data_IF_580724589346
#
_entry.id   IF_580724589346
#
_cell.length_a   1.000
_cell.length_b   1.000
_cell.length_c   1.000
_cell.angle_alpha   90.00
_cell.angle_beta   90.00
_cell.angle_gamma   90.00
#
_symmetry.space_group_name_H-M   'P 1'
#
loop_
_entity.id
_entity.type
_entity.pdbx_description
1 polymer ?
#
# COMPACT_ATOMS: atom_id res chain seq x y z
N UNK A 1 -12.36 7.33 6.07
CA UNK A 1 -11.75 8.19 7.49
C UNK A 1 -10.59 9.56 6.88
N UNK A 2 -10.17 8.86 5.89
CA UNK A 2 -8.57 10.06 5.55
C UNK A 2 -9.18 10.95 4.92
N UNK A 3 -10.75 10.77 4.06
CA UNK A 3 -10.87 12.35 3.87
C UNK A 3 -11.57 13.31 4.50
N UNK A 4 -11.71 12.57 6.09
CA UNK A 4 -12.02 13.63 6.98
C UNK A 4 -11.05 14.25 7.95
N UNK A 5 -9.83 13.97 7.71
CA UNK A 5 -8.85 14.49 8.08
C UNK A 5 -8.16 15.74 7.37
N UNK A 6 -8.03 16.86 8.47
CA UNK A 6 -7.60 18.26 8.06
C UNK A 6 -6.50 18.37 8.67
N UNK A 7 -5.38 18.43 8.18
CA UNK A 7 -4.07 19.29 8.63
C UNK A 7 -3.09 19.46 7.39
N UNK A 8 -2.24 20.34 7.87
CA UNK A 8 -1.02 21.45 7.34
C UNK A 8 -0.52 20.60 6.00
N UNK A 9 -0.65 18.94 6.40
CA UNK A 9 0.23 18.32 5.13
C UNK A 9 -0.39 18.06 3.89
N UNK A 10 -1.75 17.91 4.20
CA UNK A 10 -3.38 17.67 3.61
C UNK A 10 -3.80 16.47 3.55
N UNK A 11 -5.20 15.76 3.19
CA UNK A 11 -5.77 15.39 3.99
C UNK A 11 -5.14 13.59 4.18
N UNK A 12 -4.14 13.23 3.36
CA UNK A 12 -3.71 11.79 3.05
C UNK A 12 -2.41 11.55 3.61
N UNK A 13 -1.83 13.11 3.60
CA UNK A 13 -0.60 12.96 4.28
C UNK A 13 -0.11 12.10 5.65
N UNK A 14 -0.85 12.64 6.59
CA UNK A 14 -0.78 11.87 7.71
C UNK A 14 -0.74 10.27 7.86
N UNK A 15 -1.95 9.76 6.76
CA UNK A 15 -1.99 8.39 6.82
C UNK A 15 -0.90 7.78 6.14
N UNK A 16 -0.57 8.14 5.33
CA UNK A 16 1.00 8.00 4.40
C UNK A 16 2.09 7.38 5.42
N UNK A 17 2.37 8.96 6.07
CA UNK A 17 3.35 8.50 7.05
C UNK A 17 3.19 7.61 8.47
N UNK A 18 1.94 7.69 8.62
CA UNK A 18 1.68 6.52 10.08
C UNK A 18 1.63 5.29 9.12
N UNK A 19 1.26 5.01 8.34
CA UNK A 19 1.05 3.62 7.68
C UNK A 19 1.83 2.95 7.21
N UNK A 20 3.37 3.77 7.21
CA UNK A 20 5.03 3.29 6.52
C UNK A 20 5.00 2.84 7.82
N UNK A 21 5.39 3.86 9.20
CA UNK A 21 5.78 3.30 10.35
C UNK A 21 5.13 1.93 10.81
N UNK A 22 3.80 1.87 11.19
CA UNK A 22 3.15 1.07 11.44
C UNK A 22 3.08 -0.33 10.40
N UNK A 23 3.40 -0.37 8.73
CA UNK A 23 3.89 -1.19 8.19
C UNK A 23 4.96 -1.65 8.62
N UNK A 24 6.06 -1.22 8.54
CA UNK A 24 7.18 -1.01 9.37
C UNK A 24 7.24 -2.22 10.39
N UNK A 25 7.01 -2.03 11.42
CA UNK A 25 6.53 -2.71 12.82
C UNK A 25 6.28 -3.73 12.18
N UNK A 26 5.04 -3.67 11.82
CA UNK A 26 4.18 -4.95 11.61
C UNK A 26 5.40 -6.16 10.51
N UNK A 27 5.65 -5.69 9.63
CA UNK A 27 7.07 -6.59 8.89
C UNK A 27 8.37 -6.90 10.07
N UNK A 28 8.59 -6.05 10.53
CA UNK A 28 9.96 -6.11 11.34
C UNK A 28 9.78 -7.45 12.58
N UNK A 29 8.30 -7.43 13.02
CA UNK A 29 7.67 -8.01 14.08
C UNK A 29 7.35 -9.44 13.27
N UNK A 30 6.97 -9.44 12.20
CA UNK A 30 6.56 -10.65 11.55
C UNK A 30 7.87 -11.58 11.21
N UNK A 31 8.96 -10.83 10.84
CA UNK A 31 10.06 -11.76 11.10
C UNK A 31 10.92 -11.93 11.96
N UNK A 32 11.03 -11.16 13.12
CA UNK A 32 11.37 -11.33 14.63
C UNK A 32 10.79 -12.15 15.47
N UNK A 33 10.36 -13.57 14.74
CA UNK A 33 9.94 -14.51 16.10
C UNK A 33 10.46 -14.84 16.99
N UNK A 34 10.18 -14.58 18.56
CA UNK A 34 11.18 -14.56 19.56
C UNK A 34 11.46 -16.24 19.34
N UNK A 35 12.74 -16.85 20.29
CA UNK A 35 13.08 -17.96 20.08
C UNK A 35 11.87 -18.78 20.88
N UNK A 36 11.57 -18.61 21.85
CA UNK A 36 10.70 -19.28 22.91
C UNK A 36 9.73 -19.80 22.18
N UNK A 37 9.18 -19.23 21.01
CA UNK A 37 7.47 -19.59 20.25
C UNK A 37 8.30 -20.49 19.16
N UNK A 38 7.57 -21.53 19.67
CA UNK A 38 7.76 -22.63 18.34
C UNK A 38 6.84 -23.41 17.90
N UNK A 39 6.13 -23.63 16.67
CA UNK A 39 5.32 -24.39 16.18
C UNK A 39 4.00 -23.42 16.25
N UNK A 40 2.83 -24.17 17.00
CA UNK A 40 1.24 -23.80 17.11
C UNK A 40 1.63 -22.35 18.53
N UNK A 41 2.38 -22.37 18.94
CA UNK A 41 2.43 -20.96 20.08
C UNK A 41 3.02 -19.80 19.31
N UNK A 42 3.87 -19.65 18.04
CA UNK A 42 4.19 -18.89 17.08
C UNK A 42 2.89 -18.56 16.26
N UNK A 43 2.01 -19.04 16.37
CA UNK A 43 0.95 -18.28 15.30
C UNK A 43 0.58 -17.21 16.13
N UNK A 44 -0.26 -16.57 16.74
CA UNK A 44 -0.75 -15.84 17.55
C UNK A 44 -0.08 -14.40 17.60
N UNK A 45 1.39 -14.44 17.28
CA UNK A 45 2.43 -13.92 17.11
C UNK A 45 2.56 -13.27 15.47
N UNK A 46 2.47 -14.39 14.41
CA UNK A 46 2.73 -14.12 13.12
C UNK A 46 1.54 -13.79 12.88
N UNK A 47 0.40 -13.76 13.20
CA UNK A 47 -0.91 -13.48 13.03
C UNK A 47 -1.14 -12.15 13.06
N UNK A 48 -0.45 -11.55 14.41
CA UNK A 48 -1.07 -10.50 15.13
C UNK A 48 0.04 -9.73 14.24
N UNK A 49 1.01 -9.42 13.92
CA UNK A 49 1.86 -8.54 13.20
C UNK A 49 1.88 -9.18 11.51
N UNK A 50 1.64 -9.77 11.14
CA UNK A 50 0.97 -9.74 9.34
C UNK A 50 -0.61 -8.85 9.38
N UNK A 51 -1.49 -9.09 10.37
CA UNK A 51 -2.22 -7.95 10.55
C UNK A 51 -1.81 -6.65 10.73
N UNK A 52 -1.09 -6.27 11.31
CA UNK A 52 -0.77 -4.86 11.55
C UNK A 52 0.28 -4.55 10.21
N UNK A 53 1.22 -5.59 9.75
CA UNK A 53 1.69 -5.00 8.41
C UNK A 53 0.74 -4.93 6.99
N UNK A 54 -0.65 -5.30 7.31
CA UNK A 54 -1.58 -5.25 6.38
C UNK A 54 -2.19 -4.10 6.39
N UNK A 55 -2.30 -3.92 7.67
CA UNK A 55 -3.30 -2.81 7.82
C UNK A 55 -2.39 -1.47 8.08
N UNK A 56 -0.75 -1.33 8.09
CA UNK A 56 -0.06 -0.25 7.49
C UNK A 56 -0.13 -0.38 5.78
N UNK A 57 0.19 -1.35 5.36
CA UNK A 57 -0.13 -1.34 3.85
C UNK A 57 -1.37 -0.70 3.24
N UNK A 58 -2.23 -1.03 4.03
CA UNK A 58 -3.80 -0.04 3.85
C UNK A 58 -3.63 0.66 3.71
N UNK A 59 -3.39 1.41 4.88
CA UNK A 59 -3.23 2.73 5.61
C UNK A 59 -1.96 3.30 4.24
N UNK A 60 -1.24 3.09 3.20
CA UNK A 60 -0.37 3.26 2.77
C UNK A 60 -0.85 3.46 1.13
N UNK A 61 -1.58 2.19 1.21
CA UNK A 61 -2.33 1.85 -0.34
C UNK A 61 -2.86 2.74 -1.32
N UNK A 62 -4.48 2.68 -0.25
CA UNK A 62 -5.50 3.12 -0.30
C UNK A 62 -5.28 5.09 -0.52
N UNK A 63 -4.68 6.01 0.06
CA UNK A 63 -4.76 7.44 0.03
C UNK A 63 -3.57 7.20 -1.14
N UNK A 64 -2.45 6.68 -1.51
CA UNK A 64 -1.65 6.57 -2.32
C UNK A 64 -2.28 6.17 -3.97
N UNK A 65 -3.30 5.44 -3.87
CA UNK A 65 -3.99 5.36 -5.15
C UNK A 65 -4.51 6.19 -5.35
N UNK A 66 -5.16 6.87 -4.02
CA UNK A 66 -6.46 7.98 -4.72
C UNK A 66 -6.02 9.52 -4.84
N UNK A 67 -4.41 9.66 -4.84
CA UNK A 67 -3.52 10.83 -5.32
C UNK A 67 -3.55 11.05 -6.54
N UNK A 68 -3.47 9.85 -7.14
CA UNK A 68 -3.38 10.79 -8.88
C UNK A 68 -4.65 11.00 -9.45
N UNK A 69 -5.42 10.91 -8.97
CA UNK A 69 -7.17 11.41 -9.45
C UNK A 69 -7.15 12.71 -8.71
N UNK A 70 -6.28 13.11 -7.83
CA UNK A 70 -7.01 14.52 -6.82
C UNK A 70 -5.39 15.25 -7.42
N UNK A 71 -3.99 15.19 -8.13
CA UNK A 71 -3.46 15.79 -8.52
C UNK A 71 -4.10 16.80 -10.61
N UNK A 72 -3.84 15.57 -11.35
CA UNK A 72 -4.93 15.79 -12.89
C UNK A 72 -5.96 14.91 -12.43
N UNK A 73 -6.59 15.91 -13.68
CA UNK A 73 -7.82 15.22 -14.43
C UNK A 73 -7.75 15.10 -15.89
N UNK A 74 -6.78 15.39 -16.12
CA UNK A 74 -6.18 14.59 -17.80
C UNK A 74 -5.77 13.08 -17.39
N UNK A 75 -6.95 12.35 -18.43
CA UNK A 75 -6.48 11.31 -18.85
C UNK A 75 -5.10 10.92 -18.90
N UNK A 76 -4.49 11.63 -20.22
CA UNK A 76 -2.59 11.49 -20.32
C UNK A 76 -2.14 11.42 -19.30
N UNK A 77 -1.73 12.07 -18.46
CA UNK A 77 -0.93 12.50 -17.16
C UNK A 77 -1.42 11.67 -16.21
N UNK A 78 -2.66 11.04 -15.93
CA UNK A 78 -2.94 9.83 -15.25
C UNK A 78 -2.82 8.85 -15.79
N UNK A 79 -2.73 8.43 -16.63
CA UNK A 79 -2.02 7.11 -17.65
C UNK A 79 -0.42 7.55 -17.49
N UNK A 80 0.40 7.85 -17.71
CA UNK A 80 1.97 8.30 -17.37
C UNK A 80 2.11 7.99 -15.74
N UNK A 81 1.29 8.50 -14.88
CA UNK A 81 1.92 8.66 -13.65
C UNK A 81 1.79 7.31 -13.02
N UNK A 82 0.39 6.44 -14.06
CA UNK A 82 0.09 5.20 -13.78
C UNK A 82 1.64 4.06 -13.98
N UNK A 83 1.64 4.72 -15.47
CA UNK A 83 2.93 3.59 -16.01
C UNK A 83 4.37 4.01 -15.21
N UNK A 84 4.79 5.43 -14.61
CA UNK A 84 5.95 5.71 -13.72
C UNK A 84 5.91 4.80 -12.55
N UNK A 85 4.52 4.70 -11.82
CA UNK A 85 4.14 3.99 -10.77
C UNK A 85 4.07 2.07 -11.17
N UNK A 86 4.26 1.91 -11.81
CA UNK A 86 4.27 0.24 -12.36
C UNK A 86 5.80 0.13 -12.42
N UNK A 87 6.37 0.99 -13.84
CA UNK A 87 7.66 0.84 -13.33
C UNK A 87 8.55 0.80 -11.60
N UNK A 88 8.61 1.53 -11.31
CA UNK A 88 8.81 1.66 -10.02
C UNK A 88 8.47 0.77 -9.11
N UNK A 89 7.28 -0.25 -9.14
CA UNK A 89 7.19 -1.22 -8.56
C UNK A 89 7.93 -2.34 -8.94
N UNK A 90 7.99 -2.37 -10.10
CA UNK A 90 8.45 -3.56 -10.66
C UNK A 90 10.31 -3.43 -9.84
N UNK A 91 10.57 -2.46 -10.45
CA UNK A 91 12.09 -2.12 -9.96
C UNK A 91 12.02 -2.61 -8.38
N UNK A 92 11.11 -2.33 -7.35
CA UNK A 92 11.21 -2.36 -5.81
C UNK A 92 10.76 -3.77 -5.82
N UNK A 93 10.12 -4.74 -6.60
CA UNK A 93 10.20 -6.17 -6.52
C UNK A 93 10.86 -6.45 -6.90
N UNK A 94 12.13 -6.13 -7.84
CA UNK A 94 13.44 -6.82 -8.78
C UNK A 94 14.31 -6.62 -7.24
N UNK A 95 14.29 -5.15 -6.84
CA UNK A 95 15.49 -5.05 -6.08
C UNK A 95 15.12 -5.84 -4.44
N UNK A 96 14.10 -5.65 -4.34
CA UNK A 96 13.34 -6.54 -2.60
C UNK A 96 14.02 -8.00 -3.11
N UNK A 97 13.21 -8.64 -4.29
CA UNK A 97 13.99 -9.96 -4.67
C UNK A 97 14.93 -10.57 -4.49
N UNK A 98 16.00 -9.28 -4.66
CA UNK A 98 17.76 -9.50 -4.65
C UNK A 98 17.71 -9.68 -3.59
N UNK A 99 17.72 -8.21 -2.87
CA UNK A 99 18.30 -7.51 -1.51
C UNK A 99 17.63 -8.14 -0.40
N UNK A 100 16.46 -8.74 -0.01
CA UNK A 100 16.27 -9.20 1.09
C UNK A 100 16.90 -10.68 1.00
N UNK A 101 16.91 -11.67 0.43
CA UNK A 101 17.24 -12.90 0.11
C UNK A 101 18.79 -12.93 0.36
N UNK A 102 19.40 -11.56 -0.35
CA UNK A 102 21.00 -11.78 -0.02
C UNK A 102 21.20 -10.92 1.14
N UNK A 103 20.79 -10.63 2.02
CA UNK A 103 20.92 -9.82 3.42
C UNK A 103 20.54 -11.55 4.14
N UNK A 104 19.34 -11.70 3.99
CA UNK A 104 18.82 -12.95 4.77
C UNK A 104 19.53 -14.06 4.93
N UNK A 105 20.24 -14.51 3.57
CA UNK A 105 21.39 -15.51 3.58
C UNK A 105 22.88 -15.13 5.19
N UNK A 106 23.20 -14.32 5.06
CA UNK A 106 23.84 -13.96 5.70
C UNK A 106 23.62 -13.71 7.65
N UNK A 107 22.77 -13.02 7.38
CA UNK A 107 21.94 -12.77 8.82
C UNK A 107 20.58 -13.03 9.35
N UNK A 108 20.28 -13.44 8.40
CA UNK A 108 18.82 -13.68 8.80
C UNK A 108 17.56 -12.94 8.25
N UNK A 109 16.20 -13.25 8.19
CA UNK A 109 15.38 -12.43 7.94
C UNK A 109 15.20 -11.47 8.91
N UNK A 110 14.64 -11.62 9.90
CA UNK A 110 14.60 -10.34 10.83
C UNK A 110 15.67 -9.25 11.06
N UNK A 111 16.94 -9.45 10.46
CA UNK A 111 18.12 -8.31 10.06
C UNK A 111 17.48 -7.58 8.85
N UNK A 112 17.70 -8.62 7.68
CA UNK A 112 16.80 -7.84 6.29
C UNK A 112 15.73 -7.16 6.75
N UNK A 113 14.68 -7.38 7.73
CA UNK A 113 13.39 -6.72 7.86
C UNK A 113 13.78 -5.31 8.05
N UNK A 114 14.58 -5.42 9.17
CA UNK A 114 14.88 -4.23 10.25
C UNK A 114 15.84 -3.30 8.73
N UNK A 115 17.15 -3.96 8.45
CA UNK A 115 17.83 -3.33 7.15
C UNK A 115 16.70 -2.54 5.99
N UNK A 116 15.74 -3.19 5.82
CA UNK A 116 14.88 -2.51 4.57
C UNK A 116 13.99 -1.52 5.30
N UNK A 117 12.99 -1.84 6.76
CA UNK A 117 12.53 -0.65 7.01
C UNK A 117 12.70 1.07 6.83
N UNK A 118 13.74 1.29 7.12
CA UNK A 118 14.54 2.57 6.83
C UNK A 118 13.92 3.52 5.40
N UNK A 119 14.20 2.23 4.39
CA UNK A 119 14.06 2.49 3.10
C UNK A 119 12.35 2.68 2.46
N UNK A 120 11.73 2.03 3.16
CA UNK A 120 10.85 1.48 3.00
C UNK A 120 9.48 3.08 3.43
N UNK A 121 10.28 3.12 5.02
CA UNK A 121 9.87 4.35 5.49
C UNK A 121 10.26 5.81 4.70
N UNK A 122 11.19 5.60 4.41
CA UNK A 122 11.98 6.88 3.48
C UNK A 122 11.74 7.36 2.40
N UNK A 123 11.34 6.19 1.69
CA UNK A 123 10.77 6.24 0.64
C UNK A 123 8.83 6.38 0.33
N UNK A 124 8.43 6.57 1.10
CA UNK A 124 7.00 7.07 1.68
C UNK A 124 7.30 8.06 1.87
N UNK A 125 7.92 8.63 2.59
CA UNK A 125 7.98 10.09 3.23
C UNK A 125 8.46 11.06 2.23
N UNK A 126 9.61 10.39 1.71
CA UNK A 126 10.09 10.96 0.26
C UNK A 126 8.75 11.37 -0.30
N UNK A 127 8.23 10.44 -1.29
CA UNK A 127 6.94 10.70 -1.98
C UNK A 127 5.96 11.68 -1.40
N UNK A 128 5.81 11.54 0.06
CA UNK A 128 4.55 12.55 0.72
C UNK A 128 5.03 14.27 0.53
N UNK A 129 6.83 14.23 1.07
CA UNK A 129 7.01 15.54 0.43
C UNK A 129 7.37 16.08 -0.56
N UNK A 130 7.52 15.30 -1.56
CA UNK A 130 7.42 16.19 -2.98
C UNK A 130 6.08 16.06 -3.60
N UNK A 131 4.99 15.14 -2.99
CA UNK A 131 3.87 16.05 -3.90
C UNK A 131 2.95 16.74 -3.18
N UNK A 132 4.14 16.87 -1.74
CA UNK A 132 3.04 17.96 -0.71
C UNK A 132 2.66 19.66 -1.54
N UNK A 133 3.29 19.86 -2.24
CA UNK A 133 2.82 21.62 -2.84
C UNK A 133 2.56 21.30 -4.52
N UNK A 134 1.87 19.73 -4.86
CA UNK A 134 1.42 19.32 -6.07
C UNK A 134 -0.19 19.64 -5.70
N UNK A 135 -0.77 20.87 -6.97
CA UNK A 135 -2.08 20.81 -7.34
C UNK A 135 -2.61 19.81 -6.75
N UNK A 136 -3.83 20.64 -5.37
CA UNK A 136 -4.74 19.07 -4.90
C UNK A 136 -6.63 20.28 -5.68
N UNK A 137 -6.98 18.89 -6.86
CA UNK A 137 -8.11 19.33 -7.13
C UNK A 137 -9.17 18.39 -6.52
N UNK A 138 -9.77 19.50 -5.20
CA UNK A 138 -10.73 19.34 -4.12
C UNK A 138 -11.98 19.18 -5.23
N UNK A 139 -13.06 18.12 -5.89
CA UNK A 139 -14.19 18.25 -5.92
C UNK A 139 -14.90 17.29 -4.72
N UNK A 140 -15.51 18.40 -3.55
CA UNK A 140 -15.78 17.70 -2.76
C UNK A 140 -17.51 17.14 -3.03
N UNK A 141 -17.02 15.78 -2.80
CA UNK A 141 -18.62 14.71 -3.21
C UNK A 141 -19.79 14.85 -1.86
N UNK A 142 -20.59 15.76 -2.10
CA UNK A 142 -21.50 16.04 -1.00
C UNK A 142 -22.76 14.17 -1.07
N UNK A 143 -22.15 13.73 -1.81
CA UNK A 143 -22.73 12.18 -2.06
C UNK A 143 -22.35 10.99 -0.69
N UNK A 144 -23.51 10.75 0.05
CA UNK A 144 -23.35 9.43 0.83
C UNK A 144 -22.80 8.70 0.55
N UNK A 145 -21.81 7.85 1.14
CA UNK A 145 -21.14 6.74 0.57
C UNK A 145 -22.12 5.45 0.25
N UNK A 146 -23.42 5.48 0.98
CA UNK A 146 -24.33 4.37 0.16
C UNK A 146 -24.87 4.87 -1.14
N UNK A 147 -24.79 5.86 -1.38
CA UNK A 147 -25.50 6.38 -2.29
C UNK A 147 -24.45 6.41 -3.51
N UNK A 148 -23.05 6.48 -3.48
CA UNK A 148 -21.66 5.89 -4.23
C UNK A 148 -21.97 4.87 -4.53
N UNK A 149 -22.31 4.00 -3.75
CA UNK A 149 -21.94 2.46 -3.87
C UNK A 149 -23.02 2.24 -5.32
N UNK A 150 -23.93 2.62 -4.90
CA UNK A 150 -25.54 2.48 -5.88
C UNK A 150 -25.04 2.46 -7.34
N UNK A 151 -24.12 3.97 -7.26
CA UNK A 151 -24.34 4.43 -8.52
C UNK A 151 -22.91 3.68 -9.03
N UNK A 152 -21.64 3.12 -8.83
CA UNK A 152 -20.86 2.14 -8.75
C UNK A 152 -21.56 0.91 -9.63
N UNK A 153 -22.28 0.39 -8.53
CA UNK A 153 -22.84 -0.89 -9.79
C UNK A 153 -24.19 -0.95 -10.36
N UNK A 154 -24.60 0.78 -10.24
CA UNK A 154 -25.00 0.81 -11.77
C UNK A 154 -24.66 1.10 -13.17
N UNK A 155 -23.26 1.36 -13.01
CA UNK A 155 -22.42 1.64 -14.11
C UNK A 155 -21.81 -0.12 -14.42
N UNK A 156 -22.58 -0.61 -15.60
CA UNK A 156 -22.17 -1.82 -16.08
C UNK A 156 -20.57 -1.80 -16.80
N UNK A 157 -20.06 -0.92 -17.20
CA UNK A 157 -18.48 -1.09 -17.80
C UNK A 157 -18.07 -1.09 -16.52
N UNK A 158 -18.03 -0.49 -15.42
CA UNK A 158 -17.50 -1.03 -14.11
C UNK A 158 -17.39 -2.09 -13.38
N UNK A 159 -18.48 -2.77 -13.20
CA UNK A 159 -18.98 -3.91 -13.23
C UNK A 159 -18.70 -4.48 -13.99
N UNK A 160 -18.67 -5.11 -15.55
CA UNK A 160 -17.85 -5.75 -16.01
C UNK A 160 -16.24 -5.21 -16.22
N UNK A 161 -15.70 -4.48 -15.43
CA UNK A 161 -14.08 -4.45 -15.82
C UNK A 161 -13.48 -4.70 -13.84
N UNK A 162 -14.71 -4.64 -13.40
CA UNK A 162 -14.72 -5.46 -11.90
C UNK A 162 -14.77 -7.29 -11.99
N UNK A 163 -15.55 -7.74 -12.80
CA UNK A 163 -15.89 -8.71 -12.87
C UNK A 163 -14.34 -9.93 -13.61
N UNK A 164 -14.12 -8.77 -14.81
CA UNK A 164 -12.81 -9.48 -15.58
C UNK A 164 -11.50 -9.28 -14.68
N UNK A 165 -11.38 -8.26 -13.93
CA UNK A 165 -10.46 -8.32 -13.12
C UNK A 165 -10.48 -9.26 -12.08
N UNK A 166 -11.39 -9.17 -11.77
CA UNK A 166 -11.66 -10.49 -10.41
C UNK A 166 -11.54 -12.07 -10.72
N UNK A 167 -11.82 -12.14 -12.13
CA UNK A 167 -11.69 -13.54 -12.63
C UNK A 167 -10.11 -13.28 -13.08
N UNK A 168 -9.22 -12.50 -13.61
CA UNK A 168 -7.78 -12.54 -13.53
C UNK A 168 -7.44 -12.72 -12.49
N UNK A 169 -7.39 -11.77 -11.82
CA UNK A 169 -6.69 -12.04 -10.50
C UNK A 169 -6.62 -13.36 -9.75
N UNK A 170 -8.19 -13.74 -9.67
CA UNK A 170 -8.59 -15.61 -8.98
C UNK A 170 -7.60 -16.71 -9.96
N UNK A 171 -7.45 -16.56 -11.40
CA UNK A 171 -6.72 -17.03 -11.87
C UNK A 171 -5.32 -17.33 -11.51
N UNK A 172 -4.53 -15.82 -11.89
CA UNK A 172 -3.08 -15.35 -10.90
C UNK A 172 -3.39 -16.81 -9.96
N UNK A 173 -4.09 -16.34 -9.08
CA UNK A 173 -3.79 -17.08 -7.62
C UNK A 173 -3.96 -18.71 -7.85
N UNK A 174 -4.93 -18.96 -8.46
CA UNK A 174 -4.82 -20.33 -8.83
C UNK A 174 -3.58 -21.20 -9.22
N UNK A 175 -2.71 -20.15 -10.44
CA UNK A 175 -1.13 -20.64 -10.80
C UNK A 175 -0.55 -20.66 -9.82
N UNK A 176 -0.41 -20.27 -8.58
CA UNK A 176 0.49 -19.18 -7.76
C UNK A 176 0.32 -20.16 -6.64
N UNK A 177 -1.16 -20.82 -6.21
CA UNK A 177 -0.90 -22.15 -5.00
C UNK A 177 -0.38 -23.20 -5.40
#
# INVERSE_FOLDING_TARGET
>A
LSDKTHTRWGRRAPWLVVGAVVMSIGMVGLFSVPAGLIGVAALPWVLGFFVLATLGFTMVSIPYGAMAGEITQDPTERSAMTAWRMGFASVGILVGGALIPGIASGSGYSVAAIAVSPLIIGAIWLSVFATRRAPKIMTPSSISPVRMLSLVFANKAFVLLAVLYGVMTLAIALITA
#
